data_IF_634132485665
#
_entry.id   IF_634132485665
#
_cell.length_a   1.000
_cell.length_b   1.000
_cell.length_c   1.000
_cell.angle_alpha   90.00
_cell.angle_beta   90.00
_cell.angle_gamma   90.00
#
_symmetry.space_group_name_H-M   'P 1'
#
loop_
_entity.id
_entity.type
_entity.pdbx_description
1 polymer ?
#
# COMPACT_ATOMS: atom_id res chain seq x y z
N UNK A 1 27.94 -13.32 92.84
CA UNK A 1 27.53 -12.09 91.73
C UNK A 1 29.22 -12.09 90.62
N UNK A 2 29.26 -13.20 90.41
CA UNK A 2 30.29 -12.61 89.44
C UNK A 2 30.51 -13.36 88.25
N UNK A 3 29.72 -14.39 87.95
CA UNK A 3 29.47 -14.98 86.65
C UNK A 3 28.87 -14.00 85.55
N UNK A 4 27.98 -13.22 85.88
CA UNK A 4 27.05 -12.09 85.08
C UNK A 4 27.97 -11.27 84.42
N UNK A 5 29.28 -10.74 84.86
CA UNK A 5 30.16 -9.92 83.83
C UNK A 5 30.81 -10.27 83.11
N UNK A 6 31.32 -11.69 82.77
CA UNK A 6 31.58 -11.85 81.93
C UNK A 6 30.76 -12.41 80.84
N UNK A 7 29.69 -12.71 80.78
CA UNK A 7 28.90 -13.05 79.48
C UNK A 7 28.55 -11.66 78.59
N UNK A 8 27.97 -10.91 79.45
CA UNK A 8 27.89 -9.75 78.77
C UNK A 8 28.92 -8.64 77.62
N UNK A 9 30.33 -9.16 78.38
CA UNK A 9 31.58 -8.44 77.64
C UNK A 9 31.99 -9.13 76.62
N UNK A 10 31.62 -10.95 76.48
CA UNK A 10 31.55 -11.72 75.26
C UNK A 10 30.26 -11.16 74.43
N UNK A 11 29.43 -10.89 74.58
CA UNK A 11 28.24 -10.25 73.71
C UNK A 11 28.30 -9.51 72.83
N UNK A 12 28.56 -8.17 73.86
CA UNK A 12 29.04 -7.01 73.29
C UNK A 12 30.47 -7.13 71.60
N UNK A 13 31.12 -7.80 72.38
CA UNK A 13 32.18 -8.60 71.56
C UNK A 13 32.32 -8.79 70.28
N UNK A 14 31.27 -9.93 70.39
CA UNK A 14 30.67 -10.56 69.48
C UNK A 14 29.80 -9.86 68.47
N UNK A 15 29.04 -8.94 69.10
CA UNK A 15 28.14 -7.88 68.47
C UNK A 15 28.55 -7.20 67.40
N UNK A 16 29.99 -6.59 67.91
CA UNK A 16 30.96 -5.93 67.25
C UNK A 16 31.58 -6.29 66.25
N UNK A 17 31.57 -7.49 66.24
CA UNK A 17 32.55 -8.57 65.45
C UNK A 17 31.51 -8.81 64.35
N UNK A 18 29.98 -9.15 64.73
CA UNK A 18 29.54 -9.66 63.27
C UNK A 18 28.93 -8.13 62.63
N UNK A 19 28.66 -7.00 63.19
CA UNK A 19 29.03 -5.58 63.05
C UNK A 19 29.73 -5.01 62.20
N UNK A 20 30.89 -5.32 62.54
CA UNK A 20 32.24 -4.99 61.52
C UNK A 20 32.38 -5.67 59.95
N UNK A 21 31.85 -6.94 60.34
CA UNK A 21 32.09 -7.97 59.07
C UNK A 21 30.72 -7.45 58.16
N UNK A 22 29.60 -7.45 58.57
CA UNK A 22 29.13 -7.09 57.76
C UNK A 22 29.16 -5.51 57.35
N UNK A 23 29.89 -4.68 58.23
CA UNK A 23 30.09 -3.29 57.50
C UNK A 23 30.67 -3.18 56.26
N UNK A 24 32.16 -4.30 56.88
CA UNK A 24 33.21 -4.06 55.59
C UNK A 24 32.40 -5.25 54.50
N UNK A 25 31.94 -6.41 54.77
CA UNK A 25 31.37 -7.02 53.61
C UNK A 25 30.62 -6.17 52.71
N UNK A 26 29.33 -5.10 53.04
CA UNK A 26 28.67 -4.12 52.37
C UNK A 26 29.85 -3.28 51.41
N UNK A 27 30.66 -2.87 52.36
CA UNK A 27 31.87 -1.90 52.10
C UNK A 27 32.06 -2.39 50.74
N UNK A 28 32.49 -3.44 50.40
CA UNK A 28 33.34 -4.35 49.63
C UNK A 28 32.60 -4.57 48.40
N UNK A 29 31.25 -4.94 48.86
CA UNK A 29 29.78 -5.22 47.34
C UNK A 29 29.95 -3.75 47.19
N UNK A 30 29.71 -2.99 47.35
CA UNK A 30 29.57 -1.27 47.28
C UNK A 30 30.63 -1.22 46.22
N UNK A 31 31.87 -1.06 46.48
CA UNK A 31 33.01 -0.65 45.66
C UNK A 31 33.13 -1.60 44.74
N UNK A 32 32.67 -2.96 44.75
CA UNK A 32 31.93 -3.90 43.96
C UNK A 32 31.28 -3.49 42.66
N UNK A 33 30.23 -3.04 42.60
CA UNK A 33 29.23 -2.29 42.70
C UNK A 33 29.44 -1.28 41.50
N UNK A 34 30.21 -0.12 42.56
CA UNK A 34 30.09 0.89 41.64
C UNK A 34 31.63 1.22 40.57
N UNK A 35 32.42 0.05 41.04
CA UNK A 35 33.61 -0.21 39.82
C UNK A 35 33.14 -0.68 38.78
N UNK A 36 32.21 -1.95 38.69
CA UNK A 36 31.82 -2.69 37.91
C UNK A 36 30.51 -1.42 36.80
N UNK A 37 29.89 -0.37 37.71
CA UNK A 37 29.16 0.73 36.76
C UNK A 37 29.94 1.23 36.35
N UNK A 38 31.42 2.04 36.54
CA UNK A 38 32.22 3.04 36.34
C UNK A 38 33.49 2.50 35.28
N UNK A 39 33.16 0.93 35.17
CA UNK A 39 34.08 0.41 34.04
C UNK A 39 33.23 -0.26 32.59
N UNK A 40 31.64 -0.13 32.97
CA UNK A 40 30.74 0.26 32.05
C UNK A 40 30.91 1.32 31.36
N UNK A 41 30.68 2.47 32.53
CA UNK A 41 30.49 4.00 32.00
C UNK A 41 31.66 3.99 30.97
N UNK A 42 32.74 3.86 31.58
CA UNK A 42 34.05 4.62 30.97
C UNK A 42 34.59 3.32 29.58
N UNK A 43 33.63 2.43 29.48
CA UNK A 43 33.68 2.03 27.77
C UNK A 43 35.07 0.81 27.54
N UNK A 44 35.57 0.24 28.98
CA UNK A 44 36.68 -0.46 29.11
C UNK A 44 35.67 -2.25 28.26
N UNK A 45 35.02 -2.17 28.32
CA UNK A 45 33.95 -3.26 27.80
C UNK A 45 33.63 -3.46 26.65
N UNK A 46 33.97 -2.46 26.00
CA UNK A 46 33.43 -2.25 24.17
C UNK A 46 34.18 -2.85 23.79
N UNK A 47 34.17 -4.33 23.48
CA UNK A 47 34.52 -4.88 22.70
C UNK A 47 34.52 -4.59 20.81
N UNK A 48 35.38 -3.79 20.35
CA UNK A 48 35.22 -3.24 18.89
C UNK A 48 34.57 -3.87 17.98
N UNK A 49 33.94 -5.43 18.39
CA UNK A 49 33.52 -5.96 17.40
C UNK A 49 32.19 -6.04 16.67
N UNK A 50 31.93 -5.84 16.15
CA UNK A 50 30.61 -5.57 14.65
C UNK A 50 29.09 -5.21 15.35
N UNK A 51 28.87 -5.21 16.76
CA UNK A 51 27.54 -4.54 17.56
C UNK A 51 27.59 -3.51 17.44
N UNK A 52 27.61 -2.59 17.32
CA UNK A 52 27.11 -0.96 16.91
C UNK A 52 27.43 -0.49 15.85
N UNK A 53 27.65 -0.43 14.78
CA UNK A 53 27.73 0.00 13.39
C UNK A 53 26.41 -0.66 13.16
N UNK A 54 26.46 -1.69 12.81
CA UNK A 54 25.12 -2.58 12.16
C UNK A 54 23.97 -2.56 12.75
N UNK A 55 23.98 -2.24 14.29
CA UNK A 55 22.62 -1.96 15.12
C UNK A 55 21.93 -0.26 15.07
N UNK A 56 23.22 0.64 14.90
CA UNK A 56 22.53 1.83 14.26
C UNK A 56 22.65 2.12 13.28
N UNK A 57 22.75 0.86 12.25
CA UNK A 57 22.20 1.11 10.56
C UNK A 57 21.20 0.56 10.62
N UNK A 58 20.85 -0.42 11.23
CA UNK A 58 19.62 -1.32 11.21
C UNK A 58 18.47 -0.52 12.18
N UNK A 59 19.05 0.17 12.98
CA UNK A 59 17.79 1.33 13.56
C UNK A 59 17.59 1.90 12.45
N UNK A 60 18.12 2.56 11.92
CA UNK A 60 18.01 4.00 10.56
C UNK A 60 17.23 3.13 9.57
N UNK A 61 17.27 1.82 9.12
CA UNK A 61 16.86 1.35 7.89
C UNK A 61 15.45 0.56 8.33
N UNK A 62 15.47 0.75 9.60
CA UNK A 62 14.00 0.44 10.58
C UNK A 62 12.77 1.48 10.54
N UNK A 63 13.59 2.93 10.70
CA UNK A 63 12.97 3.88 10.65
C UNK A 63 12.15 4.33 9.32
N UNK A 64 12.87 3.84 8.05
CA UNK A 64 12.56 4.84 6.47
C UNK A 64 11.14 4.29 6.56
N UNK A 65 10.41 3.10 6.29
CA UNK A 65 9.34 2.61 6.45
C UNK A 65 8.54 3.61 7.34
N UNK A 66 8.64 3.90 8.02
CA UNK A 66 7.68 5.43 8.73
C UNK A 66 7.62 6.46 8.23
N UNK A 67 8.61 6.55 7.80
CA UNK A 67 8.94 8.13 6.71
C UNK A 67 8.31 8.34 5.52
N UNK A 68 8.01 7.31 4.64
CA UNK A 68 8.02 6.90 3.43
C UNK A 68 6.25 7.14 3.32
N UNK A 69 5.78 7.12 4.19
CA UNK A 69 4.22 7.08 4.74
C UNK A 69 3.57 8.55 4.84
N UNK A 70 4.84 9.41 5.05
CA UNK A 70 4.08 11.04 4.98
C UNK A 70 4.84 11.91 4.06
N UNK A 71 5.61 11.52 2.94
CA UNK A 71 5.74 12.38 1.87
C UNK A 71 4.67 12.34 0.38
N UNK A 72 4.02 13.65 0.31
CA UNK A 72 2.95 13.98 0.03
C UNK A 72 4.05 14.16 -1.57
N UNK A 73 5.26 14.39 -1.94
CA UNK A 73 5.55 14.84 -3.67
C UNK A 73 6.45 13.25 -3.79
N UNK A 74 6.75 13.13 -5.01
CA UNK A 74 7.48 12.24 -5.28
C UNK A 74 8.65 13.04 -5.38
N UNK A 75 10.09 12.65 -4.91
CA UNK A 75 11.17 12.99 -4.66
C UNK A 75 11.83 11.91 -5.98
N UNK A 76 12.05 12.86 -7.54
CA UNK A 76 12.53 12.38 -8.66
C UNK A 76 13.82 11.81 -8.73
N UNK A 77 14.59 12.49 -8.19
CA UNK A 77 16.13 12.22 -7.59
C UNK A 77 16.66 10.75 -6.86
N UNK A 78 15.71 11.07 -6.02
CA UNK A 78 15.92 9.89 -4.82
C UNK A 78 15.23 8.83 -5.73
N UNK A 79 13.96 8.66 -6.25
CA UNK A 79 13.44 8.08 -7.19
C UNK A 79 14.59 6.92 -8.40
N UNK A 80 14.82 8.13 -9.03
CA UNK A 80 15.94 7.28 -9.98
C UNK A 80 17.06 6.65 -9.54
N UNK A 81 17.54 7.26 -8.20
CA UNK A 81 18.79 6.40 -7.37
C UNK A 81 18.43 5.09 -6.78
N UNK A 82 17.37 4.84 -6.43
CA UNK A 82 16.77 3.36 -6.02
C UNK A 82 16.62 2.68 -7.00
N UNK A 83 15.95 2.76 -7.87
CA UNK A 83 16.30 2.29 -9.53
C UNK A 83 17.44 1.86 -9.98
N UNK A 84 18.24 2.54 -9.81
CA UNK A 84 19.97 2.45 -10.73
C UNK A 84 20.07 1.58 -9.51
N UNK A 85 19.98 1.89 -7.73
CA UNK A 85 20.81 0.83 -7.28
C UNK A 85 20.14 -0.62 -7.23
N UNK A 86 18.88 -0.43 -7.40
CA UNK A 86 18.14 -1.70 -7.43
C UNK A 86 18.55 -2.77 -9.25
N UNK A 87 19.24 -1.68 -10.45
CA UNK A 87 19.80 -2.25 -11.78
C UNK A 87 21.00 -2.81 -11.13
N UNK A 88 21.86 -2.32 -10.46
CA UNK A 88 22.92 -2.36 -9.79
C UNK A 88 23.16 -4.15 -9.33
N UNK A 89 22.28 -3.64 -8.28
CA UNK A 89 21.78 -5.17 -7.43
C UNK A 89 21.30 -6.40 -8.37
N UNK A 90 20.61 -5.85 -9.14
CA UNK A 90 19.61 -7.31 -10.00
C UNK A 90 21.11 -7.84 -10.70
N UNK A 91 21.93 -7.10 -11.49
CA UNK A 91 23.24 -7.61 -11.98
C UNK A 91 24.07 -8.05 -11.41
N UNK A 92 24.44 -7.72 -10.39
CA UNK A 92 25.54 -8.44 -9.14
C UNK A 92 25.10 -9.15 -8.36
N UNK A 93 23.92 -9.16 -7.52
CA UNK A 93 22.79 -10.38 -6.71
C UNK A 93 21.91 -10.49 -7.28
N UNK A 94 21.43 -11.14 -8.21
CA UNK A 94 20.54 -11.22 -8.74
C UNK A 94 19.09 -12.30 -7.94
N UNK A 95 19.58 -12.98 -6.95
CA UNK A 95 18.67 -13.40 -6.59
C UNK A 95 17.77 -12.25 -4.90
N UNK A 96 19.04 -11.44 -4.47
CA UNK A 96 18.30 -10.39 -3.83
C UNK A 96 17.41 -9.66 -4.63
N UNK A 97 17.41 -8.96 -5.64
CA UNK A 97 16.69 -8.47 -6.16
C UNK A 97 15.35 -9.34 -6.38
N UNK A 98 15.25 -10.17 -7.26
CA UNK A 98 14.39 -11.13 -7.25
C UNK A 98 13.56 -10.90 -6.03
N UNK A 99 14.14 -11.49 -5.36
CA UNK A 99 12.98 -11.50 -3.88
C UNK A 99 12.91 -9.59 -3.51
N UNK A 100 13.15 -8.82 -3.80
CA UNK A 100 13.13 -7.22 -3.60
C UNK A 100 11.73 -6.99 -4.51
N UNK A 101 11.81 -7.65 -5.67
CA UNK A 101 11.02 -7.41 -6.78
C UNK A 101 9.61 -8.28 -6.38
N UNK A 102 9.50 -9.12 -6.19
CA UNK A 102 8.70 -10.08 -5.65
C UNK A 102 8.08 -9.37 -4.40
N UNK A 103 8.35 -8.71 -3.26
CA UNK A 103 8.05 -8.08 -2.72
C UNK A 103 7.59 -7.16 -2.75
N UNK A 104 7.87 -6.08 -4.02
CA UNK A 104 6.94 -5.06 -3.81
C UNK A 104 5.32 -5.61 -4.73
N UNK A 105 5.64 -6.89 -5.64
CA UNK A 105 4.72 -7.27 -6.56
C UNK A 105 3.68 -7.33 -5.14
N UNK A 106 3.94 -8.61 -3.97
CA UNK A 106 3.21 -9.00 -3.43
C UNK A 106 2.75 -7.83 -2.46
N UNK A 107 3.21 -6.65 -1.92
CA UNK A 107 2.81 -6.19 -0.70
C UNK A 107 1.66 -4.97 -1.61
N UNK A 108 1.18 -4.79 -2.13
CA UNK A 108 0.02 -3.82 -3.03
C UNK A 108 0.84 -2.66 -2.33
N UNK A 109 1.90 -2.20 -2.61
CA UNK A 109 2.77 -0.87 -1.98
C UNK A 109 2.65 -0.58 -0.54
N UNK A 110 2.94 -1.84 0.09
CA UNK A 110 2.79 -1.74 1.42
C UNK A 110 4.43 -1.72 1.82
N UNK A 111 5.36 -1.83 0.93
CA UNK A 111 6.94 -2.02 1.19
C UNK A 111 7.69 -1.11 0.65
N UNK A 112 8.62 -0.68 1.71
CA UNK A 112 9.01 0.38 1.07
C UNK A 112 10.67 0.19 0.44
N UNK A 113 11.05 -0.01 -1.17
CA UNK A 113 12.05 -0.57 -1.94
C UNK A 113 13.28 0.15 -1.24
N UNK A 114 13.82 1.38 -1.01
CA UNK A 114 14.95 1.93 -0.52
C UNK A 114 14.69 1.24 0.85
N UNK A 115 14.01 1.28 2.00
CA UNK A 115 14.19 0.44 3.10
C UNK A 115 14.83 -1.23 2.29
N UNK A 116 14.67 -1.51 1.67
CA UNK A 116 15.22 -2.96 0.74
C UNK A 116 16.35 -3.13 0.56
N UNK A 117 16.88 -1.52 -0.10
CA UNK A 117 18.26 -1.52 -1.16
C UNK A 117 19.10 -1.38 0.19
N UNK A 118 18.46 -0.32 0.98
CA UNK A 118 19.61 0.02 2.41
C UNK A 118 20.22 -1.41 3.36
N UNK A 119 18.70 -2.09 3.18
CA UNK A 119 19.05 -3.60 4.20
C UNK A 119 20.17 -3.94 3.21
N UNK A 120 19.95 -4.58 2.19
CA UNK A 120 21.10 -5.44 1.32
C UNK A 120 22.57 -3.98 1.30
N UNK A 121 22.25 -3.11 1.08
CA UNK A 121 23.92 -2.50 1.27
C UNK A 121 24.57 -2.38 2.35
N UNK A 122 23.66 -3.08 3.12
CA UNK A 122 24.57 -3.33 4.57
C UNK A 122 25.75 -4.34 3.99
N UNK A 123 25.16 -5.18 3.32
CA UNK A 123 26.53 -6.27 2.90
C UNK A 123 27.53 -5.95 1.18
N UNK A 124 26.94 -5.12 0.96
CA UNK A 124 27.73 -4.66 -0.71
C UNK A 124 27.85 -2.99 -0.57
N UNK A 125 27.94 -2.53 0.24
CA UNK A 125 28.32 -0.85 0.56
C UNK A 125 29.56 -0.98 -0.24
N UNK A 126 30.90 -1.72 0.82
CA UNK A 126 32.27 -1.77 0.37
C UNK A 126 32.81 -2.32 -0.66
N UNK A 127 31.71 -3.31 -1.83
CA UNK A 127 32.44 -3.65 -2.70
C UNK A 127 32.22 -2.90 -4.01
N UNK A 128 33.12 -2.77 -4.19
CA UNK A 128 34.07 -1.76 -5.48
C UNK A 128 33.31 -1.79 -7.03
N UNK A 129 33.08 -2.85 -7.12
CA UNK A 129 32.16 -3.09 -8.39
C UNK A 129 30.93 -2.73 -8.27
N UNK A 130 30.14 -2.40 -7.15
CA UNK A 130 28.99 -2.20 -7.23
C UNK A 130 28.95 -0.59 -6.72
N UNK A 131 30.11 0.20 -6.23
CA UNK A 131 30.33 1.75 -5.66
C UNK A 131 30.39 2.11 -7.39
N UNK A 132 31.31 1.36 -8.36
CA UNK A 132 31.49 2.15 -9.23
C UNK A 132 30.33 1.52 -10.63
N UNK A 133 29.62 1.12 -10.05
CA UNK A 133 28.37 0.80 -11.48
C UNK A 133 27.24 1.73 -11.06
N UNK A 134 27.01 1.64 -10.00
CA UNK A 134 25.83 2.67 -8.99
C UNK A 134 26.45 4.39 -9.87
N UNK A 135 27.54 4.88 -9.24
CA UNK A 135 28.21 6.16 -9.94
C UNK A 135 28.06 6.56 -11.26
N UNK A 136 28.20 5.76 -12.27
CA UNK A 136 28.12 5.30 -13.37
C UNK A 136 27.20 5.66 -14.04
N UNK A 137 26.29 5.35 -13.49
CA UNK A 137 24.79 5.05 -13.67
C UNK A 137 24.28 6.39 -13.15
N UNK A 138 24.52 6.78 -11.97
CA UNK A 138 24.18 8.21 -11.46
C UNK A 138 24.59 9.30 -12.58
N UNK A 139 25.93 9.05 -12.77
CA UNK A 139 26.39 10.07 -13.36
C UNK A 139 25.47 10.65 -14.88
N UNK A 140 25.41 9.22 -15.80
CA UNK A 140 24.26 8.98 -17.01
C UNK A 140 23.05 9.92 -16.62
N UNK A 141 22.45 9.40 -15.67
CA UNK A 141 21.19 10.14 -15.16
C UNK A 141 21.24 11.91 -14.82
N UNK A 142 22.19 12.04 -14.38
CA UNK A 142 22.53 13.26 -14.40
C UNK A 142 22.63 14.44 -15.34
N UNK A 143 22.81 13.72 -16.01
CA UNK A 143 23.23 14.34 -17.76
C UNK A 143 21.81 14.28 -18.58
N UNK A 144 20.91 13.93 -18.07
CA UNK A 144 19.20 13.88 -18.34
C UNK A 144 18.41 14.78 -17.71
N UNK A 145 18.26 16.00 -18.82
CA UNK A 145 16.88 17.20 -17.97
C UNK A 145 15.77 16.12 -17.68
N UNK A 146 15.48 16.54 -16.56
CA UNK A 146 13.94 15.90 -16.16
C UNK A 146 12.70 16.31 -17.55
N UNK A 147 12.09 15.87 -17.93
CA UNK A 147 11.23 16.52 -18.38
C UNK A 147 9.61 17.16 -17.75
N UNK A 148 9.85 17.99 -17.32
CA UNK A 148 8.60 18.79 -16.27
C UNK A 148 8.52 17.60 -15.08
N UNK A 149 8.88 18.27 -14.11
CA UNK A 149 8.85 17.85 -12.15
C UNK A 149 7.05 17.51 -12.21
N UNK A 150 6.68 16.41 -12.02
CA UNK A 150 5.37 16.22 -11.73
C UNK A 150 4.02 15.64 -12.98
N UNK A 151 5.12 15.60 -14.00
CA UNK A 151 3.67 15.47 -15.27
C UNK A 151 4.18 14.09 -15.53
N UNK A 152 2.99 13.06 -15.40
CA UNK A 152 2.90 12.11 -16.54
C UNK A 152 3.44 11.96 -18.12
N UNK A 153 3.72 10.94 -18.02
CA UNK A 153 4.77 10.71 -19.52
C UNK A 153 3.19 10.37 -20.76
N UNK A 154 2.08 9.94 -20.05
CA UNK A 154 0.70 10.06 -20.41
C UNK A 154 -0.11 11.53 -20.49
N UNK A 155 -0.40 11.45 -21.59
CA UNK A 155 -0.60 13.46 -21.68
C UNK A 155 -1.66 14.07 -21.05
N UNK A 156 -2.81 12.86 -21.43
CA UNK A 156 -4.19 13.15 -20.82
C UNK A 156 -4.25 13.10 -19.22
N UNK A 157 -3.28 12.00 -19.09
CA UNK A 157 -3.40 12.00 -17.22
C UNK A 157 -2.82 14.13 -16.60
N UNK A 158 -2.27 14.34 -17.43
CA UNK A 158 -2.06 16.05 -16.92
C UNK A 158 -2.73 17.30 -16.74
N UNK A 159 -4.24 16.76 -17.33
CA UNK A 159 -5.43 17.51 -17.00
C UNK A 159 -6.09 17.88 -15.93
N UNK A 160 -6.61 19.15 -15.75
CA UNK A 160 -7.52 18.93 -14.40
C UNK A 160 -9.00 18.89 -14.90
N UNK A 161 -9.32 17.82 -15.35
CA UNK A 161 -9.82 17.05 -16.05
C UNK A 161 -9.57 15.55 -14.91
N UNK A 162 -8.44 15.24 -15.56
CA UNK A 162 -8.22 13.79 -14.26
C UNK A 162 -7.97 14.06 -13.23
N UNK A 163 -7.63 14.63 -12.57
CA UNK A 163 -7.21 15.31 -11.33
C UNK A 163 -8.61 15.37 -10.79
N UNK A 164 -9.52 15.76 -10.99
CA UNK A 164 -10.86 15.83 -10.57
C UNK A 164 -11.55 14.62 -10.63
N UNK A 165 -11.45 13.67 -11.18
CA UNK A 165 -11.91 12.20 -12.18
C UNK A 165 -11.37 11.44 -11.33
N UNK A 166 -10.26 11.28 -10.53
CA UNK A 166 -9.46 10.47 -9.46
C UNK A 166 -9.81 10.93 -8.35
N UNK A 167 -10.55 12.31 -7.41
CA UNK A 167 -11.45 12.28 -6.76
C UNK A 167 -12.64 11.97 -7.02
N UNK A 168 -13.18 11.97 -7.38
CA UNK A 168 -14.87 11.76 -7.57
C UNK A 168 -15.03 9.70 -7.64
N UNK A 169 -13.53 9.33 -8.41
CA UNK A 169 -14.03 7.86 -8.16
C UNK A 169 -13.55 7.49 -6.69
N UNK A 170 -12.33 8.11 -6.25
CA UNK A 170 -12.06 7.72 -4.41
C UNK A 170 -13.21 8.03 -3.49
N UNK A 171 -14.34 9.19 -3.61
CA UNK A 171 -15.42 9.25 -2.95
C UNK A 171 -16.42 8.00 -3.03
N UNK A 172 -16.87 7.23 -4.51
CA UNK A 172 -17.15 6.39 -4.89
C UNK A 172 -16.14 5.03 -4.37
N UNK A 173 -15.79 5.29 -3.77
CA UNK A 173 -14.62 3.98 -3.68
C UNK A 173 -15.50 2.27 -2.82
N UNK A 174 -16.45 3.06 -1.67
CA UNK A 174 -17.38 2.07 -1.25
C UNK A 174 -18.30 1.83 -1.66
N UNK A 175 -18.72 2.31 -2.88
CA UNK A 175 -19.88 2.03 -3.73
C UNK A 175 -19.35 0.83 -4.83
N UNK A 176 -17.96 1.12 -5.69
CA UNK A 176 -17.10 0.41 -6.47
C UNK A 176 -16.62 -1.03 -5.58
N UNK A 177 -16.56 -0.88 -4.35
CA UNK A 177 -16.09 -2.38 -3.84
C UNK A 177 -17.02 -3.15 -3.29
N UNK A 178 -18.22 -2.45 -3.36
CA UNK A 178 -18.91 -3.19 -2.57
C UNK A 178 -20.19 -3.84 -4.35
N UNK A 179 -19.89 -3.57 -5.13
CA UNK A 179 -20.44 -3.53 -6.23
C UNK A 179 -19.63 -4.80 -7.06
N UNK A 180 -18.03 -4.58 -6.91
CA UNK A 180 -16.93 -5.41 -7.41
C UNK A 180 -17.32 -6.84 -6.28
N UNK A 181 -17.10 -6.62 -5.14
CA UNK A 181 -17.82 -7.85 -4.19
C UNK A 181 -18.87 -8.62 -4.48
N UNK A 182 -20.13 -7.94 -4.78
CA UNK A 182 -21.60 -8.42 -5.02
C UNK A 182 -21.47 -9.32 -6.64
N UNK A 183 -20.56 -8.53 -7.68
CA UNK A 183 -20.43 -9.11 -9.03
C UNK A 183 -19.55 -10.27 -9.32
N UNK A 184 -18.59 -10.11 -8.38
CA UNK A 184 -17.46 -11.02 -8.54
C UNK A 184 -16.38 -10.84 -9.42
N UNK A 185 -16.56 -9.17 -10.07
CA UNK A 185 -15.63 -8.84 -10.73
C UNK A 185 -14.64 -7.54 -9.52
N UNK A 186 -12.90 -7.33 -10.18
CA UNK A 186 -12.45 -6.66 -9.66
C UNK A 186 -12.90 -5.02 -9.89
N UNK A 187 -12.47 -4.44 -8.82
CA UNK A 187 -12.85 -3.28 -8.89
C UNK A 187 -12.17 -2.13 -9.92
N UNK A 188 -10.84 -2.38 -10.00
CA UNK A 188 -10.40 -2.33 -11.32
C UNK A 188 -10.32 -2.25 -12.15
N UNK A 189 -11.47 -3.21 -12.54
CA UNK A 189 -12.13 -3.23 -13.86
C UNK A 189 -12.96 -2.60 -13.99
N UNK A 190 -13.77 -2.39 -13.24
CA UNK A 190 -14.98 -1.46 -13.12
C UNK A 190 -14.82 -0.09 -13.47
N UNK A 191 -13.69 0.24 -12.94
CA UNK A 191 -13.28 1.66 -12.64
C UNK A 191 -12.32 1.63 -14.29
N UNK A 192 -11.59 1.12 -14.69
CA UNK A 192 -11.22 1.19 -16.34
C UNK A 192 -12.01 1.37 -17.51
N UNK A 193 -13.52 1.02 -16.76
CA UNK A 193 -14.99 1.21 -17.96
C UNK A 193 -15.64 2.56 -17.14
N UNK A 194 -15.29 3.12 -16.39
CA UNK A 194 -15.68 4.47 -15.63
C UNK A 194 -14.91 5.43 -16.30
N UNK A 195 -13.22 5.11 -16.32
CA UNK A 195 -12.91 6.29 -16.73
C UNK A 195 -12.89 6.74 -18.05
N UNK A 196 -12.40 5.66 -19.24
CA UNK A 196 -13.39 5.55 -20.42
C UNK A 196 -14.22 6.58 -20.50
N UNK A 197 -15.42 5.98 -19.94
CA UNK A 197 -16.51 7.09 -20.40
C UNK A 197 -16.60 8.40 -19.67
N UNK A 198 -16.43 8.37 -18.64
CA UNK A 198 -16.10 9.55 -17.79
C UNK A 198 -15.10 10.92 -18.92
N UNK A 199 -13.72 10.53 -19.22
CA UNK A 199 -13.67 11.33 -20.15
C UNK A 199 -14.10 11.45 -21.41
N UNK A 200 -14.70 10.36 -21.76
CA UNK A 200 -15.25 10.63 -23.17
C UNK A 200 -16.44 11.49 -23.21
N UNK A 201 -17.03 11.53 -21.69
CA UNK A 201 -18.53 13.21 -21.52
C UNK A 201 -17.31 14.32 -21.19
N UNK A 202 -16.10 14.33 -20.53
CA UNK A 202 -15.38 15.61 -20.29
C UNK A 202 -15.30 16.45 -21.75
N UNK A 203 -14.93 15.57 -22.53
CA UNK A 203 -15.01 15.91 -23.87
C UNK A 203 -15.68 16.89 -25.05
N UNK A 204 -16.93 15.72 -24.73
CA UNK A 204 -18.15 16.05 -25.20
C UNK A 204 -19.25 17.04 -24.66
N UNK A 205 -19.12 17.26 -23.35
CA UNK A 205 -19.78 18.32 -22.60
C UNK A 205 -19.00 18.85 -21.67
N UNK A 206 -17.93 19.58 -22.50
CA UNK A 206 -16.68 20.24 -21.62
C UNK A 206 -17.36 22.07 -21.05
N UNK A 207 -18.13 22.32 -21.37
CA UNK A 207 -18.55 23.21 -20.67
C UNK A 207 -19.49 23.30 -19.33
N UNK A 208 -20.62 22.18 -19.57
CA UNK A 208 -21.53 21.81 -18.17
C UNK A 208 -20.26 21.31 -17.32
N UNK A 209 -19.05 20.69 -17.27
CA UNK A 209 -17.92 20.10 -16.60
C UNK A 209 -17.52 20.80 -15.94
N UNK A 210 -16.87 22.16 -16.80
CA UNK A 210 -16.25 23.01 -16.25
C UNK A 210 -17.11 23.78 -15.28
N UNK A 211 -17.99 24.03 -15.43
CA UNK A 211 -19.53 24.85 -14.73
C UNK A 211 -19.57 24.40 -13.30
N UNK A 212 -19.89 23.18 -13.39
CA UNK A 212 -20.85 22.36 -12.62
C UNK A 212 -19.82 21.16 -12.09
N UNK A 213 -19.48 20.17 -12.83
CA UNK A 213 -18.47 18.92 -12.51
C UNK A 213 -17.12 19.15 -11.88
N UNK A 214 -16.64 19.92 -12.46
CA UNK A 214 -15.22 20.23 -11.59
C UNK A 214 -14.99 20.44 -10.54
N UNK A 215 -15.49 21.77 -10.60
CA UNK A 215 -15.87 22.87 -8.96
C UNK A 215 -15.83 21.45 -7.64
N UNK A 216 -17.25 20.63 -7.98
CA UNK A 216 -17.81 20.12 -7.23
C UNK A 216 -17.08 18.48 -7.32
N UNK A 217 -16.02 18.11 -7.97
CA UNK A 217 -15.42 16.45 -8.16
C UNK A 217 -16.21 15.73 -8.14
N UNK A 218 -17.53 15.38 -8.95
CA UNK A 218 -18.30 14.76 -9.25
C UNK A 218 -18.62 13.94 -10.71
N UNK A 219 -18.91 12.85 -10.67
CA UNK A 219 -19.56 11.80 -11.69
C UNK A 219 -20.29 12.64 -13.09
N UNK A 220 -19.97 12.47 -13.71
CA UNK A 220 -20.96 12.55 -14.69
C UNK A 220 -22.40 11.82 -15.07
N UNK A 221 -23.52 11.73 -14.74
CA UNK A 221 -24.49 10.64 -14.67
C UNK A 221 -24.99 10.94 -15.88
N UNK A 222 -25.73 9.67 -16.81
CA UNK A 222 -26.08 10.01 -18.27
C UNK A 222 -27.46 9.74 -17.31
N UNK A 223 -28.79 9.93 -18.68
CA UNK A 223 -29.98 10.04 -18.66
C UNK A 223 -30.75 9.65 -19.99
N UNK A 224 -30.14 9.62 -21.19
CA UNK A 224 -31.05 10.06 -22.35
C UNK A 224 -30.82 8.78 -23.25
N UNK A 225 -29.54 9.04 -23.93
CA UNK A 225 -28.97 7.15 -24.13
C UNK A 225 -28.49 5.96 -24.01
N UNK A 226 -28.05 6.68 -23.08
CA UNK A 226 -27.00 5.87 -22.13
C UNK A 226 -27.19 6.46 -20.92
N UNK A 227 -27.38 5.42 -19.49
CA UNK A 227 -27.93 5.93 -18.32
C UNK A 227 -26.25 5.62 -17.58
N UNK A 228 -26.32 6.31 -16.02
CA UNK A 228 -25.62 5.78 -15.37
C UNK A 228 -24.18 6.82 -15.24
N UNK A 229 -22.92 6.17 -14.52
CA UNK A 229 -21.96 6.85 -14.50
C UNK A 229 -20.89 6.10 -15.45
N UNK A 230 -21.16 4.86 -16.11
CA UNK A 230 -20.82 3.94 -16.77
C UNK A 230 -21.34 4.30 -18.27
N UNK A 231 -22.08 4.46 -18.23
CA UNK A 231 -23.23 4.82 -19.52
C UNK A 231 -23.75 4.16 -20.10
N UNK A 232 -24.59 2.87 -19.76
CA UNK A 232 -25.13 1.69 -19.93
C UNK A 232 -26.12 1.95 -21.13
N UNK A 233 -26.48 1.22 -22.08
CA UNK A 233 -27.69 1.30 -23.14
C UNK A 233 -28.86 0.65 -22.51
N UNK A 234 -30.17 1.01 -22.62
CA UNK A 234 -31.34 0.28 -21.71
C UNK A 234 -31.46 -0.99 -21.88
N UNK A 235 -31.04 -1.54 -23.45
CA UNK A 235 -31.47 -2.86 -23.90
C UNK A 235 -30.05 -3.39 -23.49
N UNK A 236 -29.18 -3.32 -23.21
CA UNK A 236 -28.22 -4.04 -22.17
C UNK A 236 -28.02 -4.24 -21.20
N UNK A 237 -28.73 -3.46 -19.81
CA UNK A 237 -29.31 -3.97 -19.06
C UNK A 237 -30.46 -4.84 -19.01
N UNK A 238 -31.49 -4.66 -20.13
CA UNK A 238 -32.13 -5.71 -20.21
C UNK A 238 -31.54 -7.32 -20.28
N UNK A 239 -30.50 -6.77 -21.36
CA UNK A 239 -29.43 -8.41 -21.19
C UNK A 239 -29.18 -8.75 -19.89
N UNK A 240 -28.44 -8.10 -19.35
CA UNK A 240 -27.98 -8.59 -17.95
C UNK A 240 -28.87 -9.04 -17.65
N UNK A 241 -30.39 -8.60 -16.98
CA UNK A 241 -31.06 -9.35 -16.01
C UNK A 241 -31.67 -10.75 -16.49
N UNK A 242 -31.89 -10.72 -17.68
CA UNK A 242 -31.81 -11.82 -18.44
C UNK A 242 -31.15 -12.91 -18.31
N UNK A 243 -29.66 -12.38 -18.84
CA UNK A 243 -28.69 -13.53 -18.45
C UNK A 243 -28.30 -13.83 -17.13
N UNK A 244 -28.66 -12.96 -16.03
CA UNK A 244 -28.85 -13.36 -14.83
C UNK A 244 -29.83 -14.53 -14.13
N UNK A 245 -30.97 -14.86 -15.20
CA UNK A 245 -31.31 -15.99 -14.78
C UNK A 245 -31.85 -17.09 -15.54
N UNK A 246 -31.05 -17.10 -16.91
CA UNK A 246 -31.24 -18.12 -17.81
C UNK A 246 -29.79 -18.58 -17.91
N UNK A 247 -30.25 -20.02 -17.39
CA UNK A 247 -28.99 -20.72 -16.97
C UNK A 247 -28.42 -21.53 -18.39
N UNK A 248 -28.74 -22.12 -19.33
CA UNK A 248 -28.43 -22.01 -20.71
C UNK A 248 -27.64 -21.10 -21.59
N UNK A 249 -27.76 -19.93 -20.75
CA UNK A 249 -26.73 -18.77 -21.55
C UNK A 249 -25.38 -18.74 -21.79
N UNK A 250 -24.78 -18.79 -22.78
CA UNK A 250 -23.25 -18.49 -23.03
C UNK A 250 -22.83 -17.05 -21.59
N UNK A 251 -23.64 -16.38 -21.35
CA UNK A 251 -23.18 -15.30 -20.62
C UNK A 251 -23.50 -15.58 -19.15
N UNK A 252 -24.62 -16.54 -18.72
CA UNK A 252 -24.96 -17.04 -16.97
C UNK A 252 -24.11 -16.93 -16.13
N UNK A 253 -24.33 -16.22 -15.09
CA UNK A 253 -23.21 -16.06 -14.13
C UNK A 253 -22.84 -17.08 -12.94
N UNK A 254 -24.38 -17.71 -13.05
CA UNK A 254 -24.03 -19.36 -11.60
C UNK A 254 -25.19 -18.45 -10.87
N UNK A 255 -25.91 -19.44 -10.53
CA UNK A 255 -26.95 -19.77 -9.11
C UNK A 255 -26.54 -18.96 -8.30
N UNK A 256 -25.50 -18.34 -7.50
CA UNK A 256 -25.34 -17.28 -6.93
C UNK A 256 -25.53 -15.78 -6.97
N UNK A 257 -25.85 -15.63 -8.46
CA UNK A 257 -25.96 -14.19 -8.51
C UNK A 257 -27.29 -13.94 -9.27
N UNK A 258 -28.33 -14.74 -9.19
CA UNK A 258 -29.13 -14.89 -9.65
C UNK A 258 -30.46 -13.76 -9.04
N UNK A 259 -30.14 -13.34 -7.91
CA UNK A 259 -31.13 -12.37 -7.35
C UNK A 259 -30.35 -11.11 -7.22
N UNK A 260 -29.04 -10.65 -7.93
CA UNK A 260 -28.21 -9.44 -7.58
C UNK A 260 -28.82 -8.15 -8.07
N UNK A 261 -29.96 -8.44 -9.12
CA UNK A 261 -30.84 -7.01 -9.26
C UNK A 261 -32.44 -7.27 -9.77
N UNK A 262 -32.79 -8.13 -8.68
CA UNK A 262 -34.43 -8.63 -8.54
C UNK A 262 -35.16 -7.26 -8.30
N UNK A 263 -36.05 -7.37 -9.23
CA UNK A 263 -37.26 -5.64 -8.38
C UNK A 263 -37.77 -6.23 -7.68
N UNK A 264 -38.63 -4.78 -7.50
CA UNK A 264 -38.85 -4.72 -6.15
C UNK A 264 -40.76 -4.09 -7.05
N UNK A 265 -40.58 -3.62 -7.82
CA UNK A 265 -42.00 -3.06 -8.27
C UNK A 265 -42.46 -3.69 -9.75
N UNK A 266 -44.06 -3.84 -9.88
CA UNK A 266 -44.11 -4.45 -11.36
C UNK A 266 -43.80 -3.50 -12.60
N UNK A 267 -43.24 -2.37 -12.50
CA UNK A 267 -42.52 -1.37 -13.49
C UNK A 267 -40.95 -1.67 -13.50
N UNK A 268 -40.30 -2.86 -14.31
CA UNK A 268 -39.41 -3.44 -14.16
C UNK A 268 -38.74 -2.33 -14.76
N UNK A 269 -39.16 -1.53 -15.92
CA UNK A 269 -38.17 -0.32 -17.13
C UNK A 269 -37.75 0.64 -15.82
N UNK A 270 -38.85 1.34 -15.20
CA UNK A 270 -38.89 2.14 -14.59
C UNK A 270 -38.19 2.31 -13.30
N UNK A 271 -38.22 0.82 -12.76
CA UNK A 271 -37.29 1.10 -11.73
C UNK A 271 -35.67 0.53 -11.97
N UNK A 272 -35.53 -0.02 -13.63
CA UNK A 272 -33.73 -0.27 -13.91
C UNK A 272 -33.56 1.34 -14.23
N UNK A 273 -34.51 1.86 -14.84
CA UNK A 273 -33.95 3.94 -15.31
C UNK A 273 -33.28 4.60 -13.70
N UNK A 274 -34.30 4.06 -13.05
CA UNK A 274 -34.27 5.30 -11.87
C UNK A 274 -33.01 4.20 -10.98
N UNK A 275 -32.84 3.03 -11.02
CA UNK A 275 -31.38 2.78 -10.40
C UNK A 275 -30.10 3.31 -11.19
N UNK A 276 -30.27 3.01 -12.42
CA UNK A 276 -28.97 3.46 -12.96
C UNK A 276 -28.89 5.20 -12.87
N UNK A 277 -29.87 5.88 -13.22
CA UNK A 277 -29.57 7.66 -13.00
C UNK A 277 -29.93 8.38 -11.75
N UNK A 278 -29.72 7.47 -10.93
CA UNK A 278 -29.28 7.94 -9.55
C UNK A 278 -28.28 8.65 -9.32
N UNK A 279 -28.30 10.06 -9.14
CA UNK A 279 -27.24 11.20 -8.36
C UNK A 279 -26.64 10.76 -7.34
N UNK A 280 -27.30 10.28 -6.44
CA UNK A 280 -27.01 10.44 -5.04
C UNK A 280 -26.20 9.00 -4.95
N UNK A 281 -26.29 7.76 -5.39
CA UNK A 281 -26.17 6.40 -5.53
C UNK A 281 -25.89 5.86 -6.78
N UNK A 282 -24.81 5.85 -7.31
CA UNK A 282 -24.47 4.80 -8.09
C UNK A 282 -23.64 3.80 -7.95
N UNK A 283 -24.41 3.21 -6.71
CA UNK A 283 -24.41 1.68 -6.80
C UNK A 283 -24.83 0.94 -8.28
N UNK A 284 -25.65 0.86 -8.45
CA UNK A 284 -26.50 0.22 -9.47
C UNK A 284 -25.55 0.41 -11.09
N UNK A 285 -25.14 1.22 -11.15
CA UNK A 285 -24.71 1.99 -12.76
C UNK A 285 -23.19 0.78 -12.16
N UNK A 286 -22.47 0.81 -11.28
CA UNK A 286 -21.55 -0.16 -11.11
C UNK A 286 -21.67 -1.88 -10.65
N UNK A 287 -22.95 -2.40 -10.48
CA UNK A 287 -23.50 -3.30 -10.65
C UNK A 287 -23.46 -3.81 -11.64
N UNK A 288 -24.32 -2.80 -12.48
CA UNK A 288 -24.78 -3.31 -13.89
C UNK A 288 -23.39 -3.07 -14.50
N UNK A 289 -22.40 -2.77 -14.51
CA UNK A 289 -21.31 -2.88 -14.90
C UNK A 289 -20.48 -4.14 -14.51
N UNK A 290 -20.33 -3.84 -13.66
CA UNK A 290 -19.90 -5.78 -12.85
C UNK A 290 -20.22 -6.74 -13.63
N UNK A 291 -21.56 -6.69 -13.68
CA UNK A 291 -22.61 -7.59 -14.52
C UNK A 291 -21.81 -8.13 -15.59
N UNK A 292 -21.64 -6.99 -16.94
CA UNK A 292 -21.52 -7.16 -18.18
C UNK A 292 -20.34 -7.11 -18.58
N UNK A 293 -19.53 -7.41 -17.36
CA UNK A 293 -17.79 -7.84 -17.23
C UNK A 293 -18.11 -8.99 -16.77
N UNK A 294 -18.38 -9.71 -15.98
CA UNK A 294 -18.40 -11.20 -15.93
C UNK A 294 -19.07 -11.97 -16.66
N UNK A 295 -20.35 -11.18 -17.11
CA UNK A 295 -21.05 -11.90 -18.40
C UNK A 295 -20.26 -12.34 -19.29
N UNK A 296 -19.48 -10.83 -19.97
CA UNK A 296 -18.85 -11.76 -20.93
C UNK A 296 -17.86 -12.04 -21.24
N UNK A 297 -16.72 -11.58 -19.61
CA UNK A 297 -15.74 -13.07 -19.12
C UNK A 297 -16.63 -14.81 -19.39
N UNK A 298 -17.68 -14.65 -18.63
CA UNK A 298 -18.18 -16.49 -18.62
C UNK A 298 -18.47 -16.90 -20.19
N UNK A 299 -18.84 -15.65 -20.72
CA UNK A 299 -19.04 -16.16 -22.92
C UNK A 299 -17.94 -16.60 -23.08
N UNK A 300 -16.87 -15.93 -22.86
CA UNK A 300 -15.58 -16.42 -23.63
C UNK A 300 -15.07 -17.34 -23.11
N UNK A 301 -14.79 -17.54 -21.93
CA UNK A 301 -14.30 -18.65 -20.83
C UNK A 301 -15.39 -20.20 -21.38
N UNK A 302 -16.46 -19.89 -21.46
CA UNK A 302 -17.61 -20.99 -22.47
C UNK A 302 -17.00 -20.95 -23.95
N UNK A 303 -16.79 -20.29 -24.94
CA UNK A 303 -16.11 -20.32 -26.04
C UNK A 303 -14.71 -20.99 -25.91
N UNK A 304 -13.98 -21.12 -25.11
CA UNK A 304 -12.56 -21.74 -24.89
C UNK A 304 -11.65 -20.35 -24.93
N UNK A 305 -12.00 -19.47 -24.79
CA UNK A 305 -10.86 -18.57 -25.18
C UNK A 305 -10.43 -17.70 -22.98
N UNK A 306 -9.31 -18.32 -22.50
CA UNK A 306 -9.29 -17.71 -21.74
C UNK A 306 -8.61 -16.17 -21.24
N UNK A 307 -8.84 -14.80 -20.73
CA UNK A 307 -8.94 -13.85 -20.56
C UNK A 307 -8.63 -13.31 -18.86
N UNK A 308 -8.46 -14.34 -18.09
CA UNK A 308 -8.15 -14.26 -16.78
C UNK A 308 -7.05 -13.38 -16.39
N UNK A 309 -6.22 -13.43 -17.34
CA UNK A 309 -4.67 -12.52 -17.49
C UNK A 309 -4.41 -11.35 -18.75
N UNK A 310 -5.71 -11.17 -19.19
CA UNK A 310 -5.63 -10.11 -20.38
C UNK A 310 -6.91 -9.90 -20.15
N UNK A 311 -7.02 -8.90 -19.60
CA UNK A 311 -7.81 -7.68 -18.79
C UNK A 311 -7.82 -6.48 -20.41
#
# INVERSE_FOLDING_TARGET
>A
MIKIKEYFSSWKMFGKLCYNVALYGFAIAGVAIIGAWGVYQLGWTKNKGAIDQNNRYLAQVSQMGSQAKKAKKIDADKLAENYVKLSVISKLYPRNAELMLQAIENAHGGVDVNQMIAACELYIKDEPQYMQLVEKQKQALTSAKSKEENKHAILWMNTPEWEALKEAIVKDKALIDSAAATTGVEARMIVSCLIGEQIRLFNSKREMYKKYLGPVKVLSVQSQFSFGVNGIKDFTAEWVERNLKNDTSAFYMGKRYEHILDFHTADHQTERINRLVDYRNHYYSYVYTGCILHQTKKQWERAGFDISNRP
#
